data_IF_804305118054
#
_entry.id   IF_804305118054
#
_cell.length_a   1.000
_cell.length_b   1.000
_cell.length_c   1.000
_cell.angle_alpha   90.00
_cell.angle_beta   90.00
_cell.angle_gamma   90.00
#
_symmetry.space_group_name_H-M   'P 1'
#
loop_
_entity.id
_entity.type
_entity.pdbx_description
1 polymer ?
#
# COMPACT_ATOMS: atom_id res chain seq x y z
N UNK A 1 14.25 0.36 -21.40
CA UNK A 1 13.60 -1.09 -21.99
C UNK A 1 14.35 -0.81 -23.37
N UNK A 2 14.78 -1.77 -23.82
CA UNK A 2 15.36 -1.63 -25.35
C UNK A 2 13.89 -2.47 -26.21
N UNK A 3 14.02 -1.93 -28.12
CA UNK A 3 13.71 -2.44 -28.91
C UNK A 3 13.20 -4.23 -28.90
N UNK A 4 14.30 -4.37 -28.41
CA UNK A 4 14.87 -6.23 -28.07
C UNK A 4 13.79 -6.80 -27.23
N UNK A 5 13.96 -6.29 -25.71
CA UNK A 5 13.14 -6.46 -24.53
C UNK A 5 11.27 -6.38 -24.97
N UNK A 6 11.52 -5.69 -25.98
CA UNK A 6 9.42 -5.47 -26.49
C UNK A 6 9.39 -7.02 -27.13
N UNK A 7 10.05 -7.35 -28.16
CA UNK A 7 9.81 -8.16 -28.77
C UNK A 7 10.19 -9.20 -28.73
N UNK A 8 11.02 -9.40 -27.42
CA UNK A 8 10.59 -10.98 -26.23
C UNK A 8 9.79 -11.06 -25.83
N UNK A 9 8.97 -9.61 -25.14
CA UNK A 9 8.11 -9.97 -24.09
C UNK A 9 6.60 -10.16 -24.97
N UNK A 10 6.84 -9.43 -26.25
CA UNK A 10 5.46 -8.79 -26.99
C UNK A 10 4.71 -8.50 -26.56
N UNK A 11 3.59 -7.35 -27.27
CA UNK A 11 2.92 -6.36 -27.32
C UNK A 11 1.75 -6.70 -25.80
N UNK A 12 1.16 -7.80 -26.09
CA UNK A 12 0.05 -8.05 -25.28
C UNK A 12 0.52 -7.84 -23.36
N UNK A 13 1.71 -8.83 -23.62
CA UNK A 13 2.39 -9.43 -21.93
C UNK A 13 2.80 -7.50 -21.71
N UNK A 14 3.51 -6.91 -22.60
CA UNK A 14 3.89 -5.39 -21.81
C UNK A 14 2.50 -4.41 -21.99
N UNK A 15 1.28 -4.70 -22.59
CA UNK A 15 0.09 -4.23 -21.83
C UNK A 15 -0.19 -4.15 -20.62
N UNK A 16 0.00 -5.23 -20.52
CA UNK A 16 -0.93 -6.08 -19.29
C UNK A 16 0.32 -6.00 -18.06
N UNK A 17 1.75 -5.63 -18.32
CA UNK A 17 2.65 -5.19 -17.06
C UNK A 17 2.14 -3.43 -16.86
N UNK A 18 1.98 -3.07 -18.20
CA UNK A 18 1.23 -1.59 -18.09
C UNK A 18 0.45 -1.76 -17.08
N UNK A 19 -0.62 -1.86 -16.88
CA UNK A 19 -2.14 -1.71 -16.61
C UNK A 19 -1.48 -2.52 -15.50
N UNK A 20 -1.45 -3.23 -14.79
CA UNK A 20 -0.81 -3.64 -13.33
C UNK A 20 0.27 -2.54 -12.51
N UNK A 21 1.31 -1.91 -13.52
CA UNK A 21 2.25 -1.19 -12.96
C UNK A 21 1.35 0.40 -12.90
N UNK A 22 0.00 0.67 -13.44
CA UNK A 22 -0.80 1.51 -13.22
C UNK A 22 -1.57 1.60 -11.79
N UNK A 23 -2.27 -0.11 -12.25
CA UNK A 23 -3.08 0.07 -11.04
C UNK A 23 -2.77 -0.24 -9.53
N UNK A 24 -1.17 -0.01 -9.37
CA UNK A 24 -0.44 -0.47 -8.43
C UNK A 24 0.12 1.28 -7.58
N UNK A 25 0.28 1.78 -8.93
CA UNK A 25 0.65 3.08 -8.45
C UNK A 25 -0.60 3.75 -8.59
N UNK A 26 -1.66 3.50 -8.63
CA UNK A 26 -3.40 4.50 -8.23
C UNK A 26 -3.57 3.94 -7.11
N UNK A 27 -3.23 2.81 -6.87
CA UNK A 27 -3.59 2.40 -4.84
C UNK A 27 -2.96 2.86 -4.48
N UNK A 28 -1.39 3.30 -4.50
CA UNK A 28 -0.30 3.78 -3.50
C UNK A 28 -0.68 5.09 -3.53
N UNK A 29 -1.17 5.80 -4.57
CA UNK A 29 -1.50 7.04 -4.58
C UNK A 29 -2.43 7.76 -3.50
N UNK A 30 -3.47 6.75 -3.95
CA UNK A 30 -4.64 6.74 -2.48
C UNK A 30 -4.74 6.39 -1.39
N UNK A 31 -4.00 5.49 -0.91
CA UNK A 31 -3.50 5.00 0.39
C UNK A 31 -2.79 6.27 1.06
N UNK A 32 -1.42 7.25 0.14
CA UNK A 32 -0.76 8.22 0.50
C UNK A 32 -1.50 9.63 0.82
N UNK A 33 -2.45 9.61 0.08
CA UNK A 33 -2.76 10.91 0.20
C UNK A 33 -4.35 10.97 0.89
N UNK A 34 -4.79 10.24 0.99
CA UNK A 34 -5.99 9.29 2.05
C UNK A 34 -5.75 9.00 3.58
N UNK A 35 -5.40 9.73 4.69
CA UNK A 35 -5.27 9.30 5.82
C UNK A 35 -6.61 8.61 6.12
N UNK A 36 -6.58 7.26 6.48
CA UNK A 36 -7.44 6.86 7.23
C UNK A 36 -8.13 7.07 8.18
N UNK A 37 -9.26 7.14 8.87
CA UNK A 37 -9.88 7.93 9.62
C UNK A 37 -9.71 7.34 11.18
N UNK A 38 -9.07 8.29 11.56
CA UNK A 38 -8.82 8.15 13.25
C UNK A 38 -10.02 7.41 13.80
N UNK A 39 -9.81 6.68 14.64
CA UNK A 39 -10.83 6.24 15.85
C UNK A 39 -10.61 6.19 17.26
N UNK A 40 -11.08 6.82 18.36
CA UNK A 40 -10.89 7.46 19.34
C UNK A 40 -11.22 5.76 20.35
N UNK A 41 -10.49 5.69 21.36
CA UNK A 41 -10.68 5.12 22.81
C UNK A 41 -11.65 5.75 23.47
N UNK A 42 -12.85 5.06 24.04
CA UNK A 42 -13.82 6.05 24.52
C UNK A 42 -13.41 6.91 26.15
N UNK A 43 -12.31 6.21 26.88
CA UNK A 43 -11.76 7.01 27.63
C UNK A 43 -10.57 8.35 27.54
N UNK A 44 -10.49 7.92 25.85
CA UNK A 44 -9.27 9.31 25.40
C UNK A 44 -10.05 10.49 25.77
N UNK A 45 -9.58 11.55 27.34
CA UNK A 45 -9.43 12.51 26.69
C UNK A 45 -8.66 14.08 26.41
N UNK A 46 -7.84 13.17 25.13
CA UNK A 46 -7.03 13.58 24.44
C UNK A 46 -7.22 13.77 23.36
N UNK A 47 -8.37 13.62 22.56
CA UNK A 47 -8.68 13.13 21.33
C UNK A 47 -8.45 13.73 20.16
N UNK A 48 -8.49 15.37 20.25
CA UNK A 48 -8.07 16.08 19.44
C UNK A 48 -6.32 15.81 19.36
N UNK A 49 -5.71 15.61 20.05
CA UNK A 49 -4.13 15.67 20.36
C UNK A 49 -4.27 14.00 19.35
N UNK A 50 -4.86 13.05 19.91
CA UNK A 50 -4.40 11.79 19.02
C UNK A 50 -4.86 11.88 17.74
N UNK A 51 -5.64 12.31 17.30
CA UNK A 51 -6.39 12.79 15.48
C UNK A 51 -5.38 13.60 15.08
N UNK A 52 -4.77 14.63 16.07
CA UNK A 52 -4.07 15.01 14.76
C UNK A 52 -2.64 14.66 14.82
N UNK A 53 -2.11 13.80 15.97
CA UNK A 53 -0.88 13.35 15.54
C UNK A 53 -0.94 11.65 14.85
N UNK A 54 -2.13 10.98 14.83
CA UNK A 54 -2.02 10.15 13.67
C UNK A 54 -2.24 10.91 12.18
N UNK A 55 -3.03 12.36 12.00
CA UNK A 55 -3.24 12.81 10.99
C UNK A 55 -1.79 13.17 10.26
N UNK A 56 -0.45 13.55 11.16
CA UNK A 56 0.79 14.06 11.02
C UNK A 56 1.32 12.54 10.81
N UNK A 57 1.26 11.52 11.88
CA UNK A 57 2.24 10.28 11.81
C UNK A 57 1.85 9.73 10.08
N UNK A 58 0.76 10.14 9.77
CA UNK A 58 0.41 9.28 8.37
C UNK A 58 1.24 10.24 7.34
N UNK A 59 0.95 11.55 7.06
CA UNK A 59 1.49 12.36 6.07
C UNK A 59 3.22 12.29 5.88
N UNK A 60 3.78 12.46 7.54
CA UNK A 60 5.29 12.47 7.63
C UNK A 60 5.88 11.34 7.36
N UNK A 61 5.24 9.95 7.95
CA UNK A 61 6.11 8.58 8.08
C UNK A 61 5.44 8.15 6.82
N UNK A 62 4.56 7.59 6.91
CA UNK A 62 3.62 6.32 5.84
C UNK A 62 3.68 7.31 3.88
N UNK A 63 3.00 7.73 4.41
CA UNK A 63 2.86 8.84 2.97
C UNK A 63 3.84 8.76 1.63
N UNK A 64 4.95 9.10 3.18
CA UNK A 64 6.33 9.39 2.42
C UNK A 64 7.20 8.39 2.21
N UNK A 65 6.81 7.24 2.77
CA UNK A 65 7.20 5.70 2.47
C UNK A 65 7.03 5.48 1.24
N UNK A 66 5.72 5.40 0.88
CA UNK A 66 4.49 4.97 -0.01
C UNK A 66 4.72 5.60 -0.86
N UNK A 67 5.93 6.56 -1.20
CA UNK A 67 5.87 7.47 -2.71
C UNK A 67 7.51 7.50 -2.28
N UNK A 68 8.58 6.49 -1.79
CA UNK A 68 9.92 7.04 -1.68
C UNK A 68 10.74 6.52 -3.16
N UNK A 69 11.42 7.18 -3.84
CA UNK A 69 11.62 5.91 -5.25
C UNK A 69 12.35 5.52 -5.27
N UNK A 70 13.49 5.06 -4.38
CA UNK A 70 14.20 3.86 -4.09
C UNK A 70 13.89 2.82 -3.22
N UNK A 71 12.94 2.97 -1.91
CA UNK A 71 12.65 1.96 -1.46
C UNK A 71 11.43 2.32 -0.97
N UNK A 72 10.49 2.77 -1.57
CA UNK A 72 8.92 2.65 -2.01
C UNK A 72 8.52 1.06 -0.61
N UNK A 73 7.95 1.33 0.29
CA UNK A 73 7.33 0.42 1.29
C UNK A 73 6.05 -0.48 0.34
N UNK A 74 5.58 -1.95 0.90
CA UNK A 74 4.42 -2.34 0.00
C UNK A 74 3.44 -1.75 0.45
N UNK A 75 2.44 -1.60 0.42
CA UNK A 75 1.44 -1.35 1.32
C UNK A 75 0.90 -2.66 2.80
N UNK A 76 1.60 -3.72 2.17
CA UNK A 76 1.24 -5.04 3.35
C UNK A 76 1.94 -4.50 4.49
N UNK A 77 3.02 -4.04 4.48
CA UNK A 77 4.40 -3.85 5.73
C UNK A 77 3.69 -2.29 6.35
N UNK A 78 2.46 -1.39 6.05
CA UNK A 78 1.76 -0.08 6.78
C UNK A 78 1.48 -0.99 8.43
N UNK A 79 0.83 -1.56 8.16
CA UNK A 79 0.10 -2.48 9.43
C UNK A 79 1.10 -2.81 10.90
N UNK A 80 2.12 -3.37 10.03
CA UNK A 80 3.04 -4.09 11.13
C UNK A 80 4.38 -2.43 11.48
N UNK A 81 4.30 -1.51 10.59
CA UNK A 81 4.91 -0.51 10.54
C UNK A 81 4.52 0.46 11.55
N UNK A 82 2.89 0.67 11.70
CA UNK A 82 2.48 1.34 12.88
C UNK A 82 1.88 1.18 13.93
N UNK A 83 1.85 -0.78 13.77
CA UNK A 83 2.06 -1.39 15.34
C UNK A 83 3.17 -1.19 15.55
N UNK A 84 4.82 -1.55 14.97
CA UNK A 84 5.94 -0.87 15.58
C UNK A 84 6.45 0.49 16.23
N UNK A 85 5.78 1.11 14.94
CA UNK A 85 6.24 3.03 15.22
C UNK A 85 5.29 3.74 16.58
N UNK A 86 5.57 4.89 17.14
CA UNK A 86 5.65 5.30 17.98
C UNK A 86 4.88 7.13 17.29
N UNK A 87 3.67 7.26 17.21
CA UNK A 87 2.94 8.03 16.43
C UNK A 87 2.54 9.38 17.53
N UNK A 88 3.56 10.12 17.57
CA UNK A 88 3.89 11.32 18.11
C UNK A 88 3.35 10.93 19.80
N UNK A 89 2.38 12.06 20.05
CA UNK A 89 1.65 11.72 21.73
C UNK A 89 0.30 10.91 21.62
N UNK A 90 -0.34 10.50 20.51
CA UNK A 90 -1.42 9.36 20.29
C UNK A 90 -1.03 8.46 21.58
N UNK A 91 -2.45 8.18 21.82
CA UNK A 91 -1.96 7.24 23.58
C UNK A 91 -2.25 6.08 22.52
N UNK A 92 -1.86 5.20 23.47
CA UNK A 92 -1.72 3.04 22.56
C UNK A 92 -3.04 2.45 22.61
N UNK A 93 -4.00 3.07 23.25
CA UNK A 93 -5.77 2.61 23.13
C UNK A 93 -6.15 3.07 22.06
N UNK A 94 -6.10 4.92 21.44
CA UNK A 94 -6.68 5.18 19.96
C UNK A 94 -5.74 4.58 19.02
N UNK A 95 -4.35 4.43 19.08
CA UNK A 95 -3.63 3.82 18.27
C UNK A 95 -4.21 2.68 18.11
N UNK A 96 -3.99 1.92 18.81
CA UNK A 96 -4.13 0.19 18.81
C UNK A 96 -6.19 0.11 17.60
N UNK A 97 -7.04 0.94 17.99
CA UNK A 97 -8.67 0.91 17.37
C UNK A 97 -8.44 1.43 16.28
N UNK A 98 -7.26 2.59 15.84
CA UNK A 98 -7.55 3.38 14.42
C UNK A 98 -6.30 2.14 13.95
N UNK A 99 -5.19 1.73 14.06
CA UNK A 99 -5.04 0.33 13.11
C UNK A 99 -5.66 -0.77 13.34
N UNK A 100 -6.71 -1.29 13.83
CA UNK A 100 -7.43 -2.06 13.58
C UNK A 100 -8.08 -1.73 12.42
N UNK A 101 -8.66 -0.65 12.72
CA UNK A 101 -9.94 0.14 11.09
C UNK A 101 -8.90 -0.03 10.50
N UNK A 102 -7.85 0.69 9.95
CA UNK A 102 -6.42 0.35 8.67
C UNK A 102 -6.66 -0.93 8.43
N UNK A 103 -6.27 -2.30 8.92
CA UNK A 103 -6.55 -3.18 9.07
C UNK A 103 -7.28 -3.62 8.32
N UNK A 104 -8.85 -3.85 9.00
CA UNK A 104 -9.84 -3.94 8.41
C UNK A 104 -10.11 -3.10 6.69
N UNK A 105 -9.98 -2.35 6.30
CA UNK A 105 -10.30 -1.56 5.11
C UNK A 105 -10.50 -2.45 3.97
N UNK A 106 -9.12 -3.16 3.74
CA UNK A 106 -8.93 -4.09 2.66
C UNK A 106 -8.40 -3.50 1.53
N UNK A 107 -7.83 -2.15 1.69
CA UNK A 107 -7.22 -1.18 0.91
C UNK A 107 -5.57 -1.41 0.76
N UNK A 108 -5.32 -2.30 1.91
CA UNK A 108 -3.85 -2.58 1.35
C UNK A 108 -3.67 -4.17 1.38
N UNK A 109 -4.53 -4.71 1.06
CA UNK A 109 -4.97 -5.92 0.25
C UNK A 109 -4.22 -5.65 -1.30
N UNK A 110 -4.89 -4.36 -1.77
CA UNK A 110 -5.47 -4.50 -3.21
C UNK A 110 -3.58 -4.44 -3.67
N UNK A 111 -2.60 -4.24 -3.67
CA UNK A 111 -1.23 -4.23 -4.00
C UNK A 111 -1.00 -5.47 -4.57
N UNK A 112 -0.99 -6.26 -3.58
CA UNK A 112 -0.81 -7.56 -3.70
C UNK A 112 -1.77 -8.48 -5.09
N UNK A 113 -3.11 -8.27 -4.58
CA UNK A 113 -4.21 -8.24 -5.69
C UNK A 113 -3.96 -8.22 -7.10
N UNK A 114 -3.28 -6.95 -7.31
CA UNK A 114 -3.06 -6.37 -8.67
C UNK A 114 -1.72 -6.91 -9.37
N UNK A 115 -0.69 -6.79 -8.51
CA UNK A 115 0.37 -7.77 -8.71
C UNK A 115 0.00 -9.84 -9.44
N UNK A 116 -0.67 -10.43 -8.33
CA UNK A 116 -1.16 -11.48 -8.57
C UNK A 116 -1.90 -11.62 -9.90
N UNK A 117 -2.83 -11.07 -10.22
CA UNK A 117 -3.69 -10.88 -11.17
C UNK A 117 -2.85 -10.12 -12.48
N UNK A 118 -1.88 -9.79 -12.46
CA UNK A 118 -1.58 -9.15 -13.94
C UNK A 118 -0.79 -10.59 -14.19
N UNK A 119 0.09 -10.85 -13.02
CA UNK A 119 1.22 -12.31 -13.11
C UNK A 119 0.67 -13.27 -13.73
N UNK A 120 -1.01 -13.60 -13.60
CA UNK A 120 -1.82 -14.77 -13.57
C UNK A 120 -1.80 -14.46 -15.11
N UNK A 121 -2.72 -13.13 -16.03
CA UNK A 121 -2.42 -12.96 -16.86
C UNK A 121 -1.09 -12.85 -17.98
N UNK A 122 -0.44 -12.69 -17.49
CA UNK A 122 0.71 -12.84 -18.66
C UNK A 122 1.52 -14.78 -18.19
N UNK A 123 1.60 -15.24 -17.42
CA UNK A 123 1.76 -16.58 -17.07
C UNK A 123 0.55 -17.57 -18.63
N UNK A 124 -0.25 -17.00 -18.47
CA UNK A 124 -1.70 -17.54 -19.36
C UNK A 124 -1.16 -17.08 -21.03
N UNK A 125 -0.10 -16.13 -21.10
CA UNK A 125 0.32 -16.11 -22.57
C UNK A 125 1.90 -16.80 -22.80
N UNK A 126 2.30 -17.43 -21.44
CA UNK A 126 3.64 -17.89 -21.81
C UNK A 126 3.23 -19.54 -21.35
N UNK A 127 2.02 -20.39 -21.68
CA UNK A 127 2.28 -21.64 -20.96
C UNK A 127 3.36 -22.58 -20.94
N UNK A 128 4.09 -22.46 -21.78
CA UNK A 128 5.19 -23.63 -22.19
C UNK A 128 6.36 -23.31 -21.54
N UNK A 129 6.42 -22.38 -20.82
CA UNK A 129 8.15 -21.86 -20.40
C UNK A 129 8.27 -21.53 -18.90
N UNK A 130 7.44 -22.23 -18.46
CA UNK A 130 6.95 -22.38 -16.60
C UNK A 130 7.11 -23.31 -15.97
N UNK A 131 6.87 -24.86 -16.69
CA UNK A 131 7.19 -26.01 -16.59
C UNK A 131 8.12 -26.34 -16.63
N UNK A 132 8.85 -25.89 -14.84
CA UNK A 132 10.18 -26.78 -14.33
C UNK A 132 10.39 -25.95 -12.97
#
# INVERSE_FOLDING_TARGET
>A
MSATDIELIGAPALASLLDTIGAVKEVRSIVAHNTPPYVADDACERRAICERDWQLGWKLDIARLVHHPDRPIALAEIVPRLEAARIGDMCVACKTLTVEGVAENGLLGQEAKYIEDGVAVVQAMFPSQMAD
#
